data_IF_664764841052
#
_entry.id   IF_664764841052
#
_cell.length_a   1.000
_cell.length_b   1.000
_cell.length_c   1.000
_cell.angle_alpha   90.00
_cell.angle_beta   90.00
_cell.angle_gamma   90.00
#
_symmetry.space_group_name_H-M   'P 1'
#
loop_
_entity.id
_entity.type
_entity.pdbx_description
1 polymer ?
#
# COMPACT_ATOMS: atom_id res chain seq x y z
N UNK A 1 -39.66 -12.17 32.09
CA UNK A 1 -39.64 -11.06 33.71
C UNK A 1 -38.58 -10.04 32.93
N UNK A 2 -39.22 -8.74 33.33
CA UNK A 2 -38.16 -7.68 32.49
C UNK A 2 -37.75 -7.24 33.87
N UNK A 3 -36.46 -6.88 33.86
CA UNK A 3 -35.64 -5.83 34.41
C UNK A 3 -34.84 -4.73 33.17
N UNK A 4 -35.70 -3.61 32.61
CA UNK A 4 -34.97 -2.71 32.46
C UNK A 4 -34.11 -2.08 33.42
N UNK A 5 -32.59 -1.31 33.38
CA UNK A 5 -32.08 -0.62 33.92
C UNK A 5 -31.89 0.77 33.43
N UNK A 6 -32.22 1.71 33.28
CA UNK A 6 -32.15 3.02 32.80
C UNK A 6 -31.26 3.63 33.96
N UNK A 7 -30.20 4.22 33.68
CA UNK A 7 -28.88 5.17 34.23
C UNK A 7 -28.59 6.40 33.28
N UNK A 8 -29.58 7.37 33.90
CA UNK A 8 -29.49 8.71 33.55
C UNK A 8 -28.27 9.77 33.77
N UNK A 9 -27.84 10.83 32.80
CA UNK A 9 -27.23 12.16 33.52
C UNK A 9 -26.39 11.97 34.14
N UNK A 10 -25.37 12.76 33.57
CA UNK A 10 -24.48 14.10 34.08
C UNK A 10 -24.04 15.28 32.76
N UNK A 11 -24.98 16.10 32.89
CA UNK A 11 -24.03 17.13 32.14
C UNK A 11 -22.89 18.23 32.79
N UNK A 12 -22.11 18.40 31.82
CA UNK A 12 -20.78 19.05 32.21
C UNK A 12 -20.21 19.68 31.54
N UNK A 13 -20.88 21.23 31.23
CA UNK A 13 -20.59 22.10 30.21
C UNK A 13 -19.60 23.08 31.28
N UNK A 14 -18.28 23.32 30.81
CA UNK A 14 -17.34 24.30 31.35
C UNK A 14 -17.13 25.16 29.57
N UNK A 15 -17.59 25.74 29.98
CA UNK A 15 -16.98 27.62 29.02
C UNK A 15 -15.74 27.93 29.90
N UNK A 16 -14.69 28.09 29.07
CA UNK A 16 -13.30 29.18 29.42
C UNK A 16 -13.44 29.27 28.02
N UNK A 17 -13.68 30.86 27.85
CA UNK A 17 -12.80 31.72 26.81
C UNK A 17 -11.38 32.31 27.58
N UNK A 18 -10.93 32.49 27.00
CA UNK A 18 -9.43 33.44 27.34
C UNK A 18 -8.88 34.01 26.19
N UNK A 19 -8.88 35.38 25.75
CA UNK A 19 -8.40 36.31 25.11
C UNK A 19 -7.04 36.31 25.41
N UNK A 20 -6.68 37.12 24.18
CA UNK A 20 -5.43 38.44 24.25
C UNK A 20 -4.31 37.61 23.58
N UNK A 21 -3.27 38.22 23.03
CA UNK A 21 -3.01 39.50 22.59
C UNK A 21 -1.66 39.16 21.86
N UNK A 22 -1.45 39.15 20.62
CA UNK A 22 -1.17 40.98 19.73
C UNK A 22 0.53 40.87 19.95
N UNK A 23 1.35 40.70 18.83
CA UNK A 23 2.13 41.57 18.97
C UNK A 23 2.82 41.41 16.96
N UNK A 24 2.82 42.89 16.29
CA UNK A 24 3.19 42.96 15.37
C UNK A 24 4.70 43.35 15.21
N UNK A 25 5.49 43.03 14.84
CA UNK A 25 6.88 43.53 14.30
C UNK A 25 7.13 43.62 12.91
N UNK A 26 6.42 44.79 12.17
CA UNK A 26 7.28 45.21 11.05
C UNK A 26 8.69 45.30 11.40
N UNK A 27 9.79 45.08 9.92
CA UNK A 27 10.59 46.00 9.25
C UNK A 27 11.43 45.27 8.82
N UNK A 28 11.78 45.20 7.75
CA UNK A 28 12.64 44.75 6.85
C UNK A 28 12.20 44.85 5.48
N UNK A 29 12.20 45.90 4.48
CA UNK A 29 12.34 45.79 3.15
C UNK A 29 13.81 46.03 2.18
N UNK A 30 13.83 44.53 1.79
CA UNK A 30 14.54 44.47 0.92
C UNK A 30 14.54 44.48 -0.73
N UNK A 31 14.19 45.51 -1.40
CA UNK A 31 14.14 45.60 -2.93
C UNK A 31 14.87 45.79 -3.36
N UNK A 32 14.18 43.83 -4.25
CA UNK A 32 14.70 43.50 -5.57
C UNK A 32 14.39 43.97 -7.04
N UNK A 33 15.52 44.75 -7.71
CA UNK A 33 15.21 45.49 -8.76
C UNK A 33 14.84 44.22 -9.76
N UNK A 34 14.10 44.60 -10.84
CA UNK A 34 13.68 43.68 -11.74
C UNK A 34 14.91 43.72 -12.93
N UNK A 35 15.68 43.58 -13.06
CA UNK A 35 16.65 43.44 -14.02
C UNK A 35 15.78 42.86 -15.22
N UNK A 36 15.49 43.55 -16.50
CA UNK A 36 14.76 42.92 -17.91
C UNK A 36 15.81 42.84 -18.44
N UNK A 37 15.96 41.17 -18.77
CA UNK A 37 16.58 40.90 -19.76
C UNK A 37 16.14 39.44 -20.86
N UNK A 38 16.11 40.37 -21.97
CA UNK A 38 15.34 40.01 -23.27
C UNK A 38 15.71 38.51 -23.86
N UNK A 39 14.54 37.91 -24.11
CA UNK A 39 14.68 36.71 -25.00
C UNK A 39 15.45 35.22 -24.59
N UNK A 40 14.79 34.56 -23.32
CA UNK A 40 14.73 33.17 -23.24
C UNK A 40 13.56 32.26 -22.74
N UNK A 41 13.51 31.32 -23.49
CA UNK A 41 12.17 30.35 -23.14
C UNK A 41 12.68 30.02 -21.31
N UNK A 42 11.25 30.23 -21.12
CA UNK A 42 11.32 29.84 -19.85
C UNK A 42 10.73 27.94 -19.62
N UNK A 43 11.64 27.39 -19.42
CA UNK A 43 11.72 26.08 -18.79
C UNK A 43 11.21 26.12 -17.58
N UNK A 44 9.67 25.53 -17.34
CA UNK A 44 9.15 25.16 -16.14
C UNK A 44 10.04 23.62 -15.94
N UNK A 45 10.95 23.98 -14.86
CA UNK A 45 11.28 22.59 -14.33
C UNK A 45 10.26 22.42 -13.43
N UNK A 46 9.47 21.36 -13.82
CA UNK A 46 9.13 20.19 -12.91
C UNK A 46 9.75 20.13 -12.32
N UNK A 47 10.32 20.26 -11.00
CA UNK A 47 10.73 19.22 -9.78
C UNK A 47 9.96 17.89 -9.79
N UNK A 48 10.19 16.99 -10.78
CA UNK A 48 9.44 15.88 -10.62
C UNK A 48 10.18 15.61 -9.51
N UNK A 49 9.10 15.17 -8.52
CA UNK A 49 9.47 14.33 -7.22
C UNK A 49 9.77 13.61 -8.01
N UNK A 50 11.35 12.88 -7.83
CA UNK A 50 12.06 11.65 -7.77
C UNK A 50 11.54 10.85 -6.86
N UNK A 51 9.95 10.39 -7.37
CA UNK A 51 9.78 8.76 -6.61
C UNK A 51 10.96 8.07 -6.81
N UNK A 52 11.75 7.39 -5.89
CA UNK A 52 12.78 6.59 -5.78
C UNK A 52 12.68 5.09 -6.33
N UNK A 53 13.16 5.40 -7.82
CA UNK A 53 12.51 3.56 -8.26
C UNK A 53 13.10 3.15 -7.66
N UNK A 54 12.54 2.51 -6.70
CA UNK A 54 12.69 1.02 -6.07
C UNK A 54 13.11 0.40 -7.33
N UNK A 55 14.54 -0.34 -7.51
CA UNK A 55 14.64 -0.69 -8.65
C UNK A 55 14.18 -2.41 -8.66
N UNK A 56 13.55 -2.85 -9.68
CA UNK A 56 11.65 -3.51 -9.42
C UNK A 56 12.76 -5.05 -10.24
N UNK A 57 13.54 -5.56 -9.20
CA UNK A 57 14.06 -7.05 -9.05
C UNK A 57 13.38 -7.89 -8.61
N UNK A 58 12.48 -8.30 -9.16
CA UNK A 58 10.73 -9.09 -8.63
C UNK A 58 9.76 -9.04 -9.42
N UNK A 59 8.69 -9.50 -8.70
CA UNK A 59 7.00 -9.73 -9.27
C UNK A 59 6.92 -8.27 -8.63
N UNK A 60 5.97 -7.89 -9.28
CA UNK A 60 5.28 -6.18 -8.60
C UNK A 60 3.78 -6.40 -9.06
N UNK A 61 2.63 -5.50 -8.78
CA UNK A 61 1.30 -5.81 -9.30
C UNK A 61 1.09 -4.60 -9.42
N UNK A 62 0.21 -4.36 -10.61
CA UNK A 62 0.21 -3.23 -11.14
C UNK A 62 -1.60 -2.87 -10.89
N UNK A 63 -1.85 -1.84 -9.75
CA UNK A 63 -3.35 -1.21 -9.87
C UNK A 63 -3.25 0.48 -9.85
N UNK A 64 -4.30 0.70 -10.57
CA UNK A 64 -4.64 2.11 -10.98
C UNK A 64 -4.14 2.96 -12.16
N UNK A 65 -2.74 1.96 -12.54
CA UNK A 65 -1.16 2.13 -13.56
C UNK A 65 -0.19 2.66 -12.70
N UNK A 66 -0.47 2.22 -11.06
CA UNK A 66 0.77 1.92 -10.27
C UNK A 66 1.42 0.58 -10.09
N UNK A 67 2.42 0.53 -9.72
CA UNK A 67 3.18 -0.47 -9.68
C UNK A 67 3.64 -0.52 -8.49
N UNK A 68 3.28 -1.61 -7.62
CA UNK A 68 2.89 -1.83 -6.13
C UNK A 68 4.42 -2.76 -5.97
N UNK A 69 5.27 -2.76 -5.49
CA UNK A 69 6.94 -3.07 -4.89
C UNK A 69 6.87 -3.45 -3.49
N UNK A 70 7.32 -5.17 -3.69
CA UNK A 70 7.38 -5.18 -2.43
C UNK A 70 8.52 -4.71 -1.55
N UNK A 71 8.65 -4.57 -0.57
CA UNK A 71 9.43 -3.62 -0.22
C UNK A 71 9.39 -1.96 0.43
N UNK A 72 8.85 -1.55 -0.76
CA UNK A 72 8.49 -0.20 -0.56
C UNK A 72 7.85 0.35 0.41
N UNK A 73 7.72 1.91 0.78
CA UNK A 73 6.77 2.34 1.59
C UNK A 73 5.44 2.51 0.99
N UNK A 74 4.67 2.09 1.68
CA UNK A 74 3.32 1.72 1.55
C UNK A 74 2.52 3.38 0.97
N UNK A 75 3.00 4.14 1.85
CA UNK A 75 1.84 5.93 1.63
C UNK A 75 1.90 6.05 0.38
N UNK A 76 2.86 6.30 -0.24
CA UNK A 76 2.36 6.85 -1.80
C UNK A 76 1.21 6.28 -2.76
N UNK A 77 0.97 4.60 -2.17
CA UNK A 77 0.05 3.61 -2.61
C UNK A 77 -1.00 4.34 -2.44
N UNK A 78 -1.25 4.57 -0.41
CA UNK A 78 -2.42 4.68 -0.31
C UNK A 78 -3.05 6.01 -0.64
N UNK A 79 -1.89 6.91 -0.70
CA UNK A 79 -2.22 8.37 -1.41
C UNK A 79 -3.14 8.25 -2.20
N UNK A 80 -2.41 7.34 -3.18
CA UNK A 80 -2.77 7.30 -4.84
C UNK A 80 -3.92 6.51 -5.45
N UNK A 81 -4.01 5.79 -3.86
CA UNK A 81 -5.82 4.74 -4.52
C UNK A 81 -6.47 5.13 -3.58
N UNK A 82 -6.51 6.01 -2.54
CA UNK A 82 -7.49 6.74 -1.69
C UNK A 82 -7.94 5.82 -0.42
N UNK A 83 -9.05 5.83 0.23
CA UNK A 83 -9.26 5.21 1.15
C UNK A 83 -9.62 3.58 0.72
N UNK A 84 -9.18 2.38 2.04
CA UNK A 84 -9.50 1.16 1.55
C UNK A 84 -11.10 1.05 1.74
N UNK A 85 -11.83 0.15 1.12
CA UNK A 85 -12.96 -0.68 1.45
C UNK A 85 -13.14 -1.09 2.94
N UNK A 86 -11.41 -1.18 3.91
CA UNK A 86 -11.51 -2.08 4.63
C UNK A 86 -10.33 -1.98 5.23
N UNK A 87 -10.05 -1.78 6.13
CA UNK A 87 -8.53 -1.82 6.86
C UNK A 87 -8.46 -2.73 8.32
N UNK A 88 -7.86 -3.50 8.22
CA UNK A 88 -7.47 -4.46 9.70
C UNK A 88 -6.01 -4.39 10.55
N UNK A 89 -5.72 -3.89 11.22
CA UNK A 89 -4.43 -3.41 12.14
C UNK A 89 -4.15 -4.55 12.94
N UNK A 90 -2.82 -5.00 12.92
CA UNK A 90 -2.57 -6.44 14.57
C UNK A 90 -1.26 -5.76 14.72
N UNK A 91 -0.69 -5.97 15.93
CA UNK A 91 0.29 -5.99 16.45
C UNK A 91 1.27 -7.29 15.87
N UNK A 92 2.52 -6.45 15.14
CA UNK A 92 3.37 -7.13 14.13
C UNK A 92 3.74 -8.29 14.89
N UNK A 93 3.52 -9.94 14.46
CA UNK A 93 3.91 -10.80 14.74
C UNK A 93 5.59 -11.10 14.78
N UNK A 94 6.14 -10.54 13.78
CA UNK A 94 7.61 -10.67 13.14
C UNK A 94 8.82 -9.63 13.90
N UNK A 95 8.24 -8.52 14.59
CA UNK A 95 9.14 -7.30 14.84
C UNK A 95 7.98 -6.80 16.18
N UNK A 96 8.62 -5.95 16.03
CA UNK A 96 7.68 -4.42 16.75
C UNK A 96 7.21 -3.47 15.79
N UNK A 97 5.85 -2.83 15.97
CA UNK A 97 5.29 -1.85 15.46
C UNK A 97 3.72 -2.89 14.78
N UNK A 98 3.28 -2.11 13.99
CA UNK A 98 1.85 -2.56 13.81
C UNK A 98 2.16 -3.04 12.32
N UNK A 99 0.82 -3.91 11.47
CA UNK A 99 1.09 -4.21 10.76
C UNK A 99 -0.15 -4.22 9.88
N UNK A 100 -0.57 -3.95 9.10
CA UNK A 100 -1.90 -3.98 8.32
C UNK A 100 -2.20 -4.31 7.04
N UNK A 101 -3.44 -4.81 6.91
CA UNK A 101 -3.99 -5.23 5.87
C UNK A 101 -5.06 -4.24 5.56
N UNK A 102 -4.53 -3.49 3.97
CA UNK A 102 -5.79 -2.82 3.43
C UNK A 102 -6.19 -3.59 2.19
N UNK A 103 -7.92 -3.68 2.58
CA UNK A 103 -8.61 -4.13 1.53
C UNK A 103 -9.02 -3.48 0.43
N UNK A 104 -8.83 -3.56 -0.97
CA UNK A 104 -8.96 -2.69 -2.13
C UNK A 104 -9.84 -3.84 -2.97
N UNK A 105 -10.31 -2.79 -4.19
CA UNK A 105 -11.32 -3.75 -5.20
C UNK A 105 -10.36 -4.99 -5.75
N UNK A 106 -10.58 -5.99 -5.39
CA UNK A 106 -9.75 -7.83 -5.93
C UNK A 106 -8.16 -7.78 -5.42
N UNK A 107 -7.90 -7.04 -4.71
CA UNK A 107 -6.91 -7.12 -3.72
C UNK A 107 -6.58 -7.05 -2.43
N UNK A 108 -5.90 -7.88 -1.46
CA UNK A 108 -5.57 -7.53 -0.15
C UNK A 108 -3.69 -6.56 -0.33
N UNK A 109 -3.29 -5.33 0.24
CA UNK A 109 -2.25 -5.18 0.10
C UNK A 109 -2.14 -5.35 1.72
N UNK A 110 -1.30 -6.07 1.96
CA UNK A 110 -0.43 -6.41 2.99
C UNK A 110 0.55 -5.50 3.91
N UNK A 111 1.27 -4.94 4.67
CA UNK A 111 2.20 -4.22 5.41
C UNK A 111 2.59 -4.24 6.39
N UNK A 112 3.95 -4.47 6.68
CA UNK A 112 4.40 -4.74 7.77
C UNK A 112 5.45 -3.23 8.66
N UNK A 113 5.59 -3.35 9.35
CA UNK A 113 6.56 -2.54 9.92
C UNK A 113 7.81 -2.32 9.89
N UNK A 114 8.66 -1.76 9.40
CA UNK A 114 10.49 -1.99 9.09
C UNK A 114 10.80 -0.42 9.16
N UNK A 115 11.43 -0.59 11.20
CA UNK A 115 12.44 0.65 11.35
C UNK A 115 11.49 1.80 11.58
N UNK A 116 9.86 1.59 12.05
CA UNK A 116 9.44 3.17 12.06
C UNK A 116 8.82 3.15 10.47
N UNK A 117 8.71 2.53 9.69
CA UNK A 117 8.11 3.24 8.36
C UNK A 117 7.14 1.35 7.57
N UNK A 118 6.30 1.63 7.65
CA UNK A 118 5.62 0.68 6.91
C UNK A 118 5.23 0.58 5.38
N UNK A 119 6.15 -0.82 5.42
CA UNK A 119 6.67 -1.05 3.83
C UNK A 119 5.89 -1.88 3.59
N UNK A 120 5.38 -2.02 2.23
CA UNK A 120 4.68 -3.64 1.35
C UNK A 120 5.60 -4.70 1.74
N UNK A 121 4.28 -5.50 2.58
CA UNK A 121 4.98 -6.84 2.50
C UNK A 121 4.38 -8.35 1.79
N UNK A 122 2.97 -7.76 1.22
CA UNK A 122 2.55 -8.47 0.28
C UNK A 122 1.57 -8.07 -0.24
N UNK A 123 1.18 -8.61 -1.80
CA UNK A 123 -0.63 -8.40 -2.29
C UNK A 123 -1.03 -9.44 -2.56
N UNK A 124 -2.16 -10.11 -1.87
CA UNK A 124 -3.02 -11.10 -2.56
C UNK A 124 -3.88 -10.67 -3.13
N UNK A 125 -4.81 -11.51 -4.17
CA UNK A 125 -5.47 -11.72 -5.05
C UNK A 125 -6.24 -12.91 -4.82
N UNK A 126 -7.80 -12.66 -4.32
CA UNK A 126 -8.85 -13.51 -4.09
C UNK A 126 -10.38 -13.18 -4.68
N UNK A 127 -9.97 -12.71 -6.56
CA UNK A 127 -11.48 -12.56 -6.74
C UNK A 127 -10.98 -13.01 -8.54
N UNK A 128 -11.85 -13.69 -8.85
CA UNK A 128 -11.66 -13.89 -10.25
C UNK A 128 -11.35 -13.30 -11.50
N UNK A 129 -11.41 -11.75 -10.96
CA UNK A 129 -11.84 -10.61 -12.13
C UNK A 129 -10.19 -9.71 -12.08
N UNK A 130 -9.66 -9.81 -10.79
CA UNK A 130 -8.44 -9.08 -11.11
C UNK A 130 -7.16 -10.47 -12.06
N UNK A 131 -6.84 -9.77 -12.87
CA UNK A 131 -5.34 -10.17 -13.53
C UNK A 131 -3.86 -10.31 -13.29
N UNK A 132 -3.67 -11.26 -13.10
CA UNK A 132 -2.22 -11.05 -12.95
C UNK A 132 -1.24 -11.67 -13.94
N UNK A 133 -0.95 -11.27 -14.52
CA UNK A 133 0.20 -11.38 -15.80
C UNK A 133 -0.35 -12.66 -16.73
N UNK A 134 -1.73 -12.69 -16.83
CA UNK A 134 -2.35 -13.59 -17.58
C UNK A 134 -3.37 -14.61 -16.76
N UNK A 135 -3.02 -14.75 -15.60
CA UNK A 135 -3.27 -15.38 -14.31
C UNK A 135 -4.77 -14.80 -14.11
N UNK A 136 -5.74 -15.93 -13.14
CA UNK A 136 -7.05 -15.49 -12.53
C UNK A 136 -7.18 -16.50 -11.34
N UNK A 137 -7.51 -16.22 -10.57
CA UNK A 137 -8.36 -17.23 -9.43
C UNK A 137 -9.36 -18.01 -10.45
N UNK A 138 -9.51 -19.50 -10.13
CA UNK A 138 -10.58 -19.87 -10.74
C UNK A 138 -9.49 -20.82 -11.83
N UNK A 139 -8.39 -20.27 -12.66
CA UNK A 139 -7.87 -21.17 -13.76
C UNK A 139 -7.37 -22.70 -12.90
N UNK A 140 -7.36 -22.96 -14.12
CA UNK A 140 -6.51 -24.62 -13.75
C UNK A 140 -5.01 -24.18 -13.63
N UNK A 141 -4.26 -25.07 -12.55
CA UNK A 141 -3.02 -25.12 -12.26
C UNK A 141 -1.86 -25.33 -13.69
N UNK A 142 -2.63 -26.31 -14.54
CA UNK A 142 -2.05 -26.52 -15.87
C UNK A 142 -1.65 -25.42 -16.56
N UNK A 143 -3.17 -24.24 -16.94
CA UNK A 143 -2.75 -23.15 -18.25
C UNK A 143 -1.87 -22.20 -17.10
N UNK A 144 -2.14 -22.02 -15.65
CA UNK A 144 -0.99 -20.92 -15.42
C UNK A 144 0.20 -21.51 -15.57
N UNK A 145 0.45 -22.73 -15.03
CA UNK A 145 1.46 -23.42 -15.26
C UNK A 145 2.50 -23.04 -16.95
N UNK A 146 1.51 -23.23 -17.94
CA UNK A 146 1.60 -22.80 -19.28
C UNK A 146 2.14 -21.32 -19.32
N UNK A 147 1.63 -20.55 -18.40
CA UNK A 147 1.76 -18.98 -18.76
C UNK A 147 3.42 -19.22 -17.84
N UNK A 148 3.02 -19.35 -16.66
CA UNK A 148 4.69 -18.97 -15.99
C UNK A 148 6.40 -19.87 -16.22
N UNK A 149 5.75 -21.20 -16.88
CA UNK A 149 6.82 -22.57 -16.82
C UNK A 149 6.76 -23.37 -15.33
N UNK A 150 7.85 -24.22 -15.46
CA UNK A 150 8.00 -24.91 -14.38
C UNK A 150 8.29 -24.29 -12.58
N UNK A 151 7.41 -24.66 -12.28
CA UNK A 151 7.75 -23.46 -10.63
C UNK A 151 9.50 -23.78 -9.99
N UNK A 152 9.12 -22.85 -8.88
CA UNK A 152 10.63 -23.41 -7.89
C UNK A 152 10.27 -24.01 -7.43
N UNK A 153 9.37 -24.37 -6.61
CA UNK A 153 8.84 -25.14 -5.94
C UNK A 153 7.36 -25.29 -6.11
N UNK A 154 7.05 -26.96 -5.60
CA UNK A 154 5.62 -27.04 -5.96
C UNK A 154 5.62 -28.16 -4.09
N UNK A 155 4.36 -27.80 -3.58
CA UNK A 155 4.02 -28.88 -2.15
C UNK A 155 2.77 -29.14 -1.92
N UNK A 156 2.10 -29.06 -3.84
CA UNK A 156 0.75 -30.22 -3.72
C UNK A 156 -0.67 -29.51 -3.29
N UNK A 157 -0.65 -28.20 -2.61
CA UNK A 157 -1.90 -27.05 -2.68
C UNK A 157 -1.24 -25.84 -3.14
N UNK A 158 -0.38 -25.69 -3.53
CA UNK A 158 0.68 -24.85 -4.11
C UNK A 158 1.63 -24.66 -4.83
N UNK A 159 1.84 -23.95 -5.64
CA UNK A 159 3.18 -24.03 -6.20
C UNK A 159 3.95 -22.37 -6.37
N UNK A 160 5.36 -22.19 -6.40
CA UNK A 160 5.92 -20.74 -6.83
C UNK A 160 6.97 -20.32 -7.42
N UNK A 161 7.07 -19.74 -8.13
CA UNK A 161 8.12 -19.15 -9.16
C UNK A 161 9.14 -17.77 -7.92
N UNK A 162 10.12 -17.58 -8.12
CA UNK A 162 11.01 -16.85 -7.37
C UNK A 162 11.38 -15.65 -8.33
N UNK A 163 12.00 -14.18 -8.21
CA UNK A 163 12.49 -13.08 -8.94
C UNK A 163 13.16 -12.65 -7.59
N UNK A 164 13.82 -11.95 -7.86
CA UNK A 164 14.85 -10.87 -7.04
C UNK A 164 14.59 -11.33 -6.02
N UNK A 165 14.18 -10.49 -5.22
CA UNK A 165 13.86 -10.22 -3.53
C UNK A 165 12.41 -10.91 -3.30
N UNK A 166 11.77 -11.22 -4.18
CA UNK A 166 10.01 -11.51 -4.67
C UNK A 166 9.73 -13.14 -4.52
N UNK A 167 8.79 -13.73 -4.28
CA UNK A 167 7.61 -15.02 -4.20
C UNK A 167 6.55 -14.98 -4.96
N UNK A 168 6.37 -15.22 -6.00
CA UNK A 168 4.78 -15.24 -6.34
C UNK A 168 4.36 -16.67 -6.55
N UNK A 169 3.25 -16.50 -5.59
CA UNK A 169 2.76 -18.33 -5.10
C UNK A 169 1.48 -18.15 -5.54
N UNK A 170 0.85 -19.54 -5.83
CA UNK A 170 -0.44 -19.95 -6.36
C UNK A 170 -0.87 -20.89 -5.37
N UNK A 171 -1.92 -20.95 -4.87
CA UNK A 171 -2.63 -21.83 -4.03
C UNK A 171 -3.72 -22.12 -4.53
N UNK A 172 -3.91 -23.97 -4.17
CA UNK A 172 -5.00 -24.58 -4.86
C UNK A 172 -5.72 -25.63 -3.97
N UNK A 173 -6.62 -25.56 -3.01
CA UNK A 173 -7.14 -26.24 -2.13
C UNK A 173 -8.30 -27.52 -2.74
N UNK A 174 -8.24 -28.13 -3.94
CA UNK A 174 -8.84 -28.73 -4.56
C UNK A 174 -7.48 -29.78 -5.63
N UNK A 175 -6.15 -28.68 -5.70
CA UNK A 175 -5.11 -29.23 -6.58
C UNK A 175 -5.91 -29.44 -7.91
N UNK A 176 -6.99 -28.68 -8.73
CA UNK A 176 -7.06 -28.30 -9.64
C UNK A 176 -7.43 -26.94 -10.53
N UNK A 177 -8.09 -26.35 -9.50
CA UNK A 177 -7.67 -24.82 -9.74
C UNK A 177 -7.50 -23.77 -9.38
N UNK A 178 -6.98 -22.79 -9.06
CA UNK A 178 -5.98 -21.42 -8.28
C UNK A 178 -7.37 -21.44 -7.14
N UNK A 179 -7.51 -20.73 -6.40
CA UNK A 179 -8.19 -20.69 -5.41
C UNK A 179 -7.42 -18.81 -4.65
N UNK A 180 -6.25 -18.93 -4.64
CA UNK A 180 -5.25 -17.19 -4.38
C UNK A 180 -4.03 -17.28 -5.43
N UNK A 181 -3.88 -16.07 -5.41
CA UNK A 181 -2.82 -15.50 -6.06
C UNK A 181 -1.60 -14.48 -5.09
N UNK A 182 -0.64 -14.96 -4.97
CA UNK A 182 -0.04 -13.67 -3.33
C UNK A 182 1.22 -13.34 -3.71
N UNK A 183 2.05 -12.49 -4.33
CA UNK A 183 3.12 -11.93 -3.92
C UNK A 183 3.54 -11.13 -2.79
N UNK A 184 4.68 -11.83 -2.56
CA UNK A 184 5.34 -11.65 -1.15
C UNK A 184 6.83 -11.31 -1.44
N UNK A 185 7.04 -10.68 -0.12
CA UNK A 185 8.79 -9.94 -0.30
C UNK A 185 8.95 -11.17 0.32
N UNK A 186 10.40 -11.73 -0.07
CA UNK A 186 10.88 -12.66 0.49
C UNK A 186 11.67 -11.95 2.05
N UNK A 187 11.70 -12.75 2.87
CA UNK A 187 12.23 -12.84 4.34
C UNK A 187 13.82 -13.39 4.25
N UNK A 188 14.70 -12.50 4.26
CA UNK A 188 16.17 -13.01 4.43
C UNK A 188 16.78 -14.03 5.77
#
# INVERSE_FOLDING_TARGET
MKKTRIITTALGLCLAASMLAGCSQETGGETVQASRMDGGQTQISVEESATQAATTDGYVFTYMGYDIVMGSEVQPYLDAFGDPEDEFEAASCAGQGMDHIYSYPGFFLYTREENGVSIVDAVQITDSITNYNGAHVGDKIDDVKAIFGEPADDWGFGFSYASGNTELRFFSENGETIDEIEIILKQN
#
